data_IF_960801191944
#
_entry.id   IF_960801191944
#
_cell.length_a   1.000
_cell.length_b   1.000
_cell.length_c   1.000
_cell.angle_alpha   90.00
_cell.angle_beta   90.00
_cell.angle_gamma   90.00
#
_symmetry.space_group_name_H-M   'P 1'
#
loop_
_entity.id
_entity.type
_entity.pdbx_description
1 polymer ?
#
# COMPACT_ATOMS: atom_id res chain seq x y z
N UNK A 1 -30.41 -89.69 -40.05
CA UNK A 1 -29.01 -88.83 -40.21
C UNK A 1 -28.93 -87.85 -39.91
N UNK A 2 -28.71 -87.60 -38.58
CA UNK A 2 -28.72 -86.34 -38.04
C UNK A 2 -26.99 -85.63 -37.81
N UNK A 3 -26.83 -84.28 -38.53
CA UNK A 3 -25.73 -83.97 -38.81
C UNK A 3 -25.67 -83.33 -37.25
N UNK A 4 -24.67 -83.40 -36.76
CA UNK A 4 -23.73 -82.44 -36.03
C UNK A 4 -22.78 -81.43 -36.35
N UNK A 5 -23.82 -79.90 -35.91
CA UNK A 5 -23.18 -78.57 -36.76
C UNK A 5 -21.93 -78.29 -35.48
N UNK A 6 -20.67 -78.49 -36.27
CA UNK A 6 -19.33 -78.43 -35.04
C UNK A 6 -18.91 -76.98 -35.29
N UNK A 7 -19.37 -76.21 -36.11
CA UNK A 7 -19.20 -74.62 -36.07
C UNK A 7 -20.10 -73.74 -36.45
N UNK A 8 -20.84 -72.66 -35.69
CA UNK A 8 -21.57 -71.70 -36.02
C UNK A 8 -20.75 -70.17 -36.12
N UNK A 9 -20.37 -69.60 -36.85
CA UNK A 9 -19.74 -68.07 -37.16
C UNK A 9 -20.56 -67.38 -36.53
N UNK A 10 -19.86 -66.21 -35.54
CA UNK A 10 -21.51 -65.32 -34.56
C UNK A 10 -21.31 -64.41 -36.00
N UNK A 11 -22.78 -63.81 -36.55
CA UNK A 11 -22.96 -62.82 -37.17
C UNK A 11 -22.87 -61.53 -36.61
N UNK A 12 -22.16 -60.90 -36.62
CA UNK A 12 -21.86 -59.23 -35.94
C UNK A 12 -22.55 -58.24 -36.43
N UNK A 13 -24.33 -58.32 -36.68
CA UNK A 13 -25.12 -57.33 -37.50
C UNK A 13 -24.88 -55.75 -36.57
N UNK A 14 -24.32 -54.96 -37.65
CA UNK A 14 -23.92 -53.84 -37.03
C UNK A 14 -25.20 -53.21 -37.43
N UNK A 15 -26.12 -52.58 -36.86
CA UNK A 15 -27.37 -51.57 -36.68
C UNK A 15 -26.89 -50.40 -36.83
N UNK A 16 -26.73 -49.85 -38.01
CA UNK A 16 -26.59 -48.07 -38.53
C UNK A 16 -27.81 -47.83 -38.19
N UNK A 17 -27.92 -47.03 -37.11
CA UNK A 17 -29.04 -46.38 -36.86
C UNK A 17 -29.51 -45.27 -38.39
N UNK A 18 -30.42 -45.02 -38.58
CA UNK A 18 -30.80 -43.61 -39.25
C UNK A 18 -30.67 -42.47 -38.57
N UNK A 19 -30.30 -41.71 -39.46
CA UNK A 19 -29.76 -40.33 -39.12
C UNK A 19 -31.22 -39.03 -38.17
N UNK A 20 -32.24 -39.59 -39.06
CA UNK A 20 -33.57 -39.17 -38.24
C UNK A 20 -34.48 -39.85 -37.41
N UNK A 21 -33.82 -40.49 -36.23
CA UNK A 21 -34.50 -40.83 -35.07
C UNK A 21 -34.34 -40.23 -34.25
N UNK A 22 -35.43 -40.22 -33.17
CA UNK A 22 -35.73 -40.13 -32.17
C UNK A 22 -33.77 -39.88 -31.04
N UNK A 23 -33.75 -41.19 -30.96
CA UNK A 23 -32.62 -41.45 -30.06
C UNK A 23 -31.28 -41.13 -30.80
N UNK A 24 -31.37 -40.67 -32.17
CA UNK A 24 -30.08 -39.73 -32.53
C UNK A 24 -29.99 -38.24 -32.31
N UNK A 25 -31.39 -38.04 -32.28
CA UNK A 25 -31.94 -36.30 -31.25
C UNK A 25 -31.28 -36.24 -29.78
N UNK A 26 -31.61 -37.25 -29.11
CA UNK A 26 -31.02 -37.78 -27.69
C UNK A 26 -29.47 -37.04 -27.80
N UNK A 27 -29.10 -38.40 -28.52
CA UNK A 27 -27.74 -38.22 -28.73
C UNK A 27 -26.79 -37.06 -29.26
N UNK A 28 -27.52 -35.97 -30.05
CA UNK A 28 -27.17 -34.87 -30.25
C UNK A 28 -27.13 -33.86 -29.37
N UNK A 29 -28.43 -34.03 -28.67
CA UNK A 29 -28.74 -33.15 -27.32
C UNK A 29 -27.57 -33.25 -26.36
N UNK A 30 -27.49 -34.31 -25.97
CA UNK A 30 -26.66 -34.96 -24.63
C UNK A 30 -24.70 -34.84 -25.43
N UNK A 31 -24.70 -34.80 -26.81
CA UNK A 31 -23.41 -34.75 -27.05
C UNK A 31 -22.85 -32.80 -27.71
N UNK A 32 -24.10 -32.17 -27.51
CA UNK A 32 -24.46 -30.33 -27.33
C UNK A 32 -23.82 -29.99 -26.05
N UNK A 33 -25.02 -30.80 -25.44
CA UNK A 33 -24.67 -30.04 -23.63
C UNK A 33 -23.18 -30.89 -23.39
N UNK A 34 -22.73 -31.61 -23.84
CA UNK A 34 -21.46 -32.10 -22.67
C UNK A 34 -20.12 -31.14 -24.42
N UNK A 35 -21.16 -30.65 -24.70
CA UNK A 35 -19.70 -29.66 -25.62
C UNK A 35 -20.22 -28.23 -25.15
N UNK A 36 -21.27 -27.63 -25.36
CA UNK A 36 -21.13 -26.30 -24.57
C UNK A 36 -21.23 -26.31 -23.27
N UNK A 37 -21.77 -26.97 -22.47
CA UNK A 37 -21.84 -26.72 -21.24
C UNK A 37 -19.94 -26.41 -21.03
N UNK A 38 -19.83 -27.12 -20.66
CA UNK A 38 -18.25 -26.59 -20.34
C UNK A 38 -17.46 -24.97 -20.82
N UNK A 39 -18.28 -24.81 -21.75
CA UNK A 39 -18.02 -23.64 -22.73
C UNK A 39 -18.63 -22.62 -21.79
N UNK A 40 -19.78 -22.86 -21.84
CA UNK A 40 -20.86 -21.53 -21.22
C UNK A 40 -20.33 -21.45 -19.55
N UNK A 41 -19.79 -22.78 -19.09
CA UNK A 41 -19.24 -22.89 -17.57
C UNK A 41 -17.68 -21.92 -17.43
N UNK A 42 -16.81 -22.48 -18.67
CA UNK A 42 -15.43 -21.23 -18.58
C UNK A 42 -15.66 -20.29 -19.16
N UNK A 43 -16.93 -19.63 -19.52
CA UNK A 43 -16.97 -18.34 -20.01
C UNK A 43 -17.39 -17.19 -18.70
N UNK A 44 -18.24 -17.85 -18.25
CA UNK A 44 -19.31 -17.51 -16.74
C UNK A 44 -18.34 -17.06 -15.62
N UNK A 45 -17.69 -18.29 -15.75
CA UNK A 45 -16.95 -18.29 -14.20
C UNK A 45 -15.47 -17.25 -14.33
N UNK A 46 -15.21 -17.20 -15.80
CA UNK A 46 -13.74 -16.49 -16.40
C UNK A 46 -12.75 -17.34 -15.81
N UNK A 47 -13.50 -19.34 -15.74
CA UNK A 47 -12.14 -19.48 -14.94
C UNK A 47 -10.63 -20.11 -15.53
N UNK A 48 -10.77 -20.16 -16.85
CA UNK A 48 -9.13 -20.37 -17.62
C UNK A 48 -8.38 -19.03 -17.95
N UNK A 49 -8.99 -17.66 -17.47
CA UNK A 49 -8.16 -17.03 -17.71
C UNK A 49 -7.05 -16.53 -16.02
N UNK A 50 -6.18 -16.28 -16.01
CA UNK A 50 -5.39 -15.34 -14.41
C UNK A 50 -5.99 -14.28 -14.53
N UNK A 51 -6.70 -14.18 -13.06
CA UNK A 51 -7.27 -12.94 -12.80
C UNK A 51 -5.98 -11.87 -12.33
N UNK A 52 -5.19 -12.28 -11.62
CA UNK A 52 -4.41 -11.42 -10.77
C UNK A 52 -2.84 -12.75 -10.71
N UNK A 53 -2.11 -11.26 -10.80
CA UNK A 53 -0.70 -12.16 -10.68
C UNK A 53 0.10 -11.67 -9.70
N UNK A 54 0.95 -12.05 -8.33
CA UNK A 54 1.58 -11.46 -7.33
C UNK A 54 3.33 -11.33 -7.89
N UNK A 55 3.39 -10.19 -8.23
CA UNK A 55 4.72 -9.84 -8.62
C UNK A 55 5.92 -9.40 -7.75
N UNK A 56 6.87 -9.74 -7.45
CA UNK A 56 7.78 -8.40 -6.90
C UNK A 56 8.54 -7.36 -7.13
N UNK A 57 8.13 -6.33 -7.21
CA UNK A 57 8.44 -5.15 -7.41
C UNK A 57 9.03 -4.48 -6.61
N UNK A 58 10.51 -3.44 -6.93
CA UNK A 58 11.15 -2.74 -5.99
C UNK A 58 10.10 -0.94 -6.34
N UNK A 59 9.24 -0.36 -5.24
CA UNK A 59 9.01 0.60 -5.51
C UNK A 59 10.21 2.35 -5.47
N UNK A 60 10.08 2.77 -6.37
CA UNK A 60 10.63 3.84 -6.48
C UNK A 60 10.11 5.15 -5.29
N UNK A 61 11.31 5.12 -4.20
CA UNK A 61 10.38 6.11 -3.39
C UNK A 61 11.38 7.57 -3.17
N UNK A 62 10.54 8.36 -3.09
CA UNK A 62 11.47 10.01 -3.00
C UNK A 62 10.78 10.63 -1.94
N UNK A 63 11.30 11.54 -1.11
CA UNK A 63 10.97 12.24 0.13
C UNK A 63 10.69 13.85 -1.45
N UNK A 64 9.39 14.33 -0.74
CA UNK A 64 8.99 15.34 -2.23
C UNK A 64 9.09 16.47 -1.03
N UNK A 65 10.04 16.65 0.40
CA UNK A 65 10.07 17.71 1.22
C UNK A 65 9.29 17.97 1.88
N UNK A 66 8.05 17.47 1.67
CA UNK A 66 6.51 17.28 2.45
C UNK A 66 6.31 16.56 4.34
N UNK A 67 6.41 17.77 4.90
CA UNK A 67 6.12 16.82 6.11
C UNK A 67 5.67 17.80 7.23
N UNK A 68 4.83 17.68 8.27
CA UNK A 68 3.97 17.66 9.35
C UNK A 68 4.73 17.51 10.49
N UNK A 69 5.51 17.95 11.52
CA UNK A 69 5.06 17.21 12.82
C UNK A 69 3.76 18.34 13.99
N UNK A 70 3.53 17.36 14.58
CA UNK A 70 2.84 17.91 15.78
C UNK A 70 2.96 17.77 17.03
N UNK A 71 3.68 18.52 18.03
CA UNK A 71 3.88 18.72 19.79
C UNK A 71 2.86 19.21 20.41
N UNK A 72 2.34 17.97 20.94
CA UNK A 72 1.20 18.56 22.24
C UNK A 72 1.72 18.03 23.26
N UNK A 73 0.69 18.88 24.25
CA UNK A 73 1.05 18.49 25.97
C UNK A 73 -0.54 18.75 25.88
N UNK A 74 -0.98 18.10 27.19
CA UNK A 74 -2.08 18.23 27.55
C UNK A 74 -3.01 19.45 27.23
N UNK A 75 -2.49 20.25 27.75
CA UNK A 75 -3.41 21.64 27.19
C UNK A 75 -2.69 22.51 25.91
N UNK A 76 -1.25 22.28 25.62
CA UNK A 76 -0.98 22.95 24.42
C UNK A 76 -0.61 22.39 23.32
N UNK A 77 -0.47 22.59 21.82
CA UNK A 77 0.30 22.16 20.86
C UNK A 77 1.01 23.23 20.23
N UNK A 78 2.10 22.96 19.42
CA UNK A 78 3.08 23.32 18.47
C UNK A 78 2.78 22.46 17.59
N UNK A 79 3.13 23.31 15.92
CA UNK A 79 2.76 22.09 15.31
C UNK A 79 4.10 23.11 13.83
N UNK A 80 4.75 22.23 13.30
CA UNK A 80 5.96 22.60 12.08
C UNK A 80 5.30 22.05 11.27
N UNK A 81 5.58 22.84 9.94
CA UNK A 81 4.78 21.77 8.46
C UNK A 81 5.55 22.97 7.63
N UNK A 82 5.29 21.92 5.97
CA UNK A 82 5.89 22.46 4.63
C UNK A 82 4.58 22.91 3.88
N UNK A 83 3.49 22.83 4.67
CA UNK A 83 2.01 22.93 4.00
C UNK A 83 1.56 24.54 4.17
N UNK A 84 1.29 25.15 3.02
CA UNK A 84 1.13 26.05 3.22
C UNK A 84 0.06 27.07 3.74
N UNK A 85 -1.16 26.18 3.77
CA UNK A 85 -2.66 26.24 4.05
C UNK A 85 -2.40 26.34 5.34
N UNK A 86 -2.07 25.05 6.34
CA UNK A 86 -1.92 25.22 7.57
C UNK A 86 -1.16 26.31 8.17
N UNK A 87 0.20 26.33 7.65
CA UNK A 87 1.09 27.65 8.32
C UNK A 87 0.54 28.92 8.30
N UNK A 88 -0.53 29.28 7.58
CA UNK A 88 -1.55 30.47 7.62
C UNK A 88 -2.89 30.44 8.10
N UNK A 89 -3.00 29.23 8.10
CA UNK A 89 -4.45 29.13 9.31
C UNK A 89 -3.88 29.21 10.61
N UNK A 90 -3.13 28.65 11.16
CA UNK A 90 -2.96 28.65 12.40
C UNK A 90 -1.53 29.09 12.68
N UNK A 91 -1.30 30.43 12.74
CA UNK A 91 -0.21 31.06 12.78
C UNK A 91 0.47 31.04 14.19
N UNK A 92 -0.85 30.76 15.43
CA UNK A 92 -0.49 31.25 16.65
C UNK A 92 0.52 30.07 17.08
N UNK A 93 0.21 28.70 16.60
CA UNK A 93 0.88 27.38 17.34
C UNK A 93 2.03 26.99 16.55
N UNK A 94 2.03 27.71 15.12
CA UNK A 94 3.13 27.46 13.48
C UNK A 94 4.71 27.82 14.97
N UNK A 95 5.78 27.35 14.51
CA UNK A 95 6.74 26.74 14.44
C UNK A 95 7.84 26.65 13.30
N UNK A 96 8.91 27.40 13.01
CA UNK A 96 9.76 27.57 11.84
C UNK A 96 10.53 26.47 12.11
N UNK A 97 10.89 25.20 11.70
CA UNK A 97 11.98 24.25 11.76
C UNK A 97 12.62 24.40 10.19
N UNK A 98 13.97 23.72 10.47
CA UNK A 98 14.78 23.82 9.42
C UNK A 98 15.01 21.99 8.88
N UNK A 99 14.72 21.84 7.88
CA UNK A 99 14.80 20.18 7.13
C UNK A 99 15.76 20.19 6.13
N UNK A 100 16.50 19.53 6.86
CA UNK A 100 17.59 18.65 6.21
C UNK A 100 17.23 17.37 5.61
N UNK A 101 17.50 16.94 4.36
CA UNK A 101 17.58 15.44 4.20
C UNK A 101 18.26 14.93 2.87
N UNK A 102 18.76 13.90 3.12
CA UNK A 102 19.61 13.21 2.26
C UNK A 102 19.18 11.92 2.01
N UNK A 103 19.75 11.17 1.10
CA UNK A 103 19.39 9.84 0.23
C UNK A 103 20.50 9.06 -0.52
N UNK A 104 20.57 8.24 0.30
CA UNK A 104 22.05 7.50 -0.06
C UNK A 104 21.65 6.31 -0.66
N UNK A 105 22.29 5.22 -1.71
CA UNK A 105 22.11 4.44 -2.14
C UNK A 105 23.60 3.67 -2.08
N UNK A 106 23.04 2.59 -0.95
CA UNK A 106 24.04 1.73 -0.60
C UNK A 106 24.82 1.17 -1.37
N UNK A 107 23.43 0.07 -1.68
CA UNK A 107 23.95 -1.11 -2.55
C UNK A 107 22.45 -0.56 -3.90
N UNK A 108 22.85 -1.81 -4.73
CA UNK A 108 21.68 -1.82 -6.19
C UNK A 108 20.28 -2.37 -5.19
N UNK A 109 20.71 -2.78 -4.15
CA UNK A 109 19.00 -3.43 -3.45
C UNK A 109 18.70 -2.32 -2.13
N UNK A 110 19.51 -1.32 -1.46
CA UNK A 110 19.16 -1.04 -0.52
C UNK A 110 19.55 0.86 -0.23
N UNK A 111 18.36 1.29 -0.05
CA UNK A 111 18.50 2.83 -0.26
C UNK A 111 17.97 3.26 1.01
N UNK A 112 18.64 4.27 1.62
CA UNK A 112 18.93 4.57 3.23
C UNK A 112 17.93 5.90 2.89
N UNK A 113 17.06 6.66 3.60
CA UNK A 113 16.55 7.86 3.79
C UNK A 113 17.05 8.16 5.14
N UNK A 114 17.55 9.42 4.67
CA UNK A 114 18.06 10.33 6.37
C UNK A 114 17.71 11.99 6.21
N UNK A 115 16.11 12.03 7.15
CA UNK A 115 15.36 13.30 7.07
C UNK A 115 15.52 13.96 8.51
N UNK A 116 16.47 14.69 8.38
CA UNK A 116 16.39 15.29 9.76
C UNK A 116 15.49 16.55 9.67
N UNK A 117 14.84 16.89 11.13
CA UNK A 117 13.90 18.02 11.33
C UNK A 117 14.58 18.68 12.62
N UNK A 118 14.77 20.10 12.31
CA UNK A 118 15.52 20.97 13.56
C UNK A 118 14.45 21.82 13.94
N UNK A 119 13.90 21.77 14.90
CA UNK A 119 12.91 22.41 15.65
C UNK A 119 12.91 23.61 16.86
N UNK A 120 12.73 24.71 17.22
CA UNK A 120 13.61 25.18 18.37
C UNK A 120 12.21 24.79 19.24
N UNK A 121 13.35 24.72 20.67
CA UNK A 121 12.27 24.02 21.47
C UNK A 121 11.19 24.83 22.68
N UNK A 122 10.12 24.35 22.55
CA UNK A 122 8.84 24.89 23.77
C UNK A 122 9.47 23.94 25.26
N UNK A 123 9.04 24.93 26.16
CA UNK A 123 9.37 24.47 27.00
C UNK A 123 7.60 23.76 27.97
N UNK A 124 8.15 22.78 27.19
CA UNK A 124 6.58 21.60 27.80
C UNK A 124 7.56 20.19 28.62
N UNK A 125 6.86 19.99 29.33
CA UNK A 125 7.08 18.81 30.56
C UNK A 125 6.79 17.90 29.99
N UNK A 126 5.49 17.47 29.05
CA UNK A 126 5.13 16.18 29.12
C UNK A 126 4.80 16.29 27.28
N UNK A 127 5.60 15.50 26.48
CA UNK A 127 5.71 16.02 25.14
C UNK A 127 4.77 14.51 24.11
N UNK A 128 3.97 14.51 23.67
CA UNK A 128 3.53 13.88 22.57
C UNK A 128 3.89 14.47 21.45
N UNK A 129 4.74 13.66 20.42
CA UNK A 129 5.19 13.85 18.80
C UNK A 129 4.25 12.94 17.68
N UNK A 130 3.95 13.75 17.29
CA UNK A 130 3.12 13.00 16.02
C UNK A 130 3.82 13.56 14.93
N UNK A 131 4.35 12.64 13.70
CA UNK A 131 4.65 12.98 12.59
C UNK A 131 3.99 12.23 11.22
N UNK A 132 3.69 13.38 10.60
CA UNK A 132 3.78 12.93 9.52
C UNK A 132 4.58 13.24 8.17
N UNK A 133 5.34 12.40 7.02
CA UNK A 133 6.60 12.54 6.17
C UNK A 133 5.68 12.16 5.61
N UNK A 134 5.54 13.22 4.07
CA UNK A 134 5.07 12.66 3.09
C UNK A 134 5.87 12.06 2.04
N UNK A 135 6.00 10.71 1.16
CA UNK A 135 6.60 9.97 0.00
C UNK A 135 5.99 10.11 -0.76
N UNK A 136 6.41 9.94 -2.28
CA UNK A 136 6.24 10.07 -3.50
C UNK A 136 6.93 8.42 -3.58
N UNK A 137 5.56 7.44 -4.26
CA UNK A 137 6.04 6.20 -4.57
C UNK A 137 5.78 6.12 -5.92
N UNK A 138 6.99 5.05 -7.26
CA UNK A 138 6.33 5.06 -8.31
C UNK A 138 7.13 3.78 -8.47
N UNK A 139 5.86 2.75 -9.21
CA UNK A 139 5.97 1.38 -9.81
C UNK A 139 5.93 1.63 -11.13
N UNK A 140 6.88 0.69 -11.82
CA UNK A 140 6.57 0.77 -13.66
C UNK A 140 7.54 -0.33 -14.12
N UNK A 141 7.36 -0.81 -13.73
CA UNK A 141 7.46 -2.23 -13.68
C UNK A 141 6.36 -3.52 -14.62
N UNK A 142 5.69 -4.08 -13.73
CA UNK A 142 4.51 -4.26 -14.09
C UNK A 142 3.33 -3.87 -13.95
N UNK A 143 3.39 -2.23 -13.15
CA UNK A 143 2.05 -2.28 -12.55
C UNK A 143 2.45 -0.73 -12.47
N UNK A 144 2.41 0.37 -13.97
CA UNK A 144 2.84 2.16 -13.55
C UNK A 144 1.54 2.73 -12.64
N UNK A 145 2.54 2.46 -11.00
CA UNK A 145 1.36 3.30 -10.12
C UNK A 145 2.32 4.39 -9.79
N UNK A 146 1.48 5.26 -9.42
CA UNK A 146 1.78 6.66 -8.44
C UNK A 146 1.63 6.98 -7.16
N UNK A 147 2.01 6.87 -6.35
CA UNK A 147 1.26 6.80 -5.21
C UNK A 147 1.83 8.41 -4.14
N UNK A 148 0.93 9.13 -3.82
CA UNK A 148 1.41 10.11 -2.49
C UNK A 148 0.81 9.20 -1.41
N UNK A 149 1.98 8.79 -0.41
CA UNK A 149 1.52 8.22 0.62
C UNK A 149 1.95 8.82 2.18
N UNK A 150 1.40 8.83 3.49
CA UNK A 150 2.27 9.35 4.22
C UNK A 150 2.79 8.31 5.42
N UNK A 151 3.96 8.42 5.71
CA UNK A 151 4.68 8.01 6.92
C UNK A 151 3.89 8.77 8.35
N UNK A 152 3.14 8.03 9.08
CA UNK A 152 2.14 8.69 10.06
C UNK A 152 3.01 8.10 11.51
N UNK A 153 3.01 8.23 12.28
CA UNK A 153 3.38 7.35 13.90
C UNK A 153 3.32 8.66 14.80
N UNK A 154 2.85 8.39 15.96
CA UNK A 154 2.98 9.03 17.41
C UNK A 154 4.03 8.40 18.75
N UNK A 155 4.53 9.51 19.18
CA UNK A 155 5.27 8.94 20.05
C UNK A 155 5.38 9.96 21.18
N UNK A 156 5.40 8.96 22.50
CA UNK A 156 5.53 10.08 23.87
C UNK A 156 6.83 9.93 24.40
N UNK A 157 7.21 11.04 24.46
CA UNK A 157 8.55 11.19 25.27
C UNK A 157 8.08 11.60 26.85
N UNK A 158 8.97 10.30 27.08
CA UNK A 158 8.90 10.50 28.92
C UNK A 158 9.73 11.43 29.77
N UNK A 159 10.56 11.72 28.66
CA UNK A 159 11.63 12.74 29.21
C UNK A 159 12.13 13.70 28.77
N UNK A 160 12.50 14.96 28.66
CA UNK A 160 13.16 16.25 27.89
C UNK A 160 14.06 15.51 27.19
N UNK A 161 13.99 15.38 25.97
CA UNK A 161 14.90 14.61 25.38
C UNK A 161 15.30 15.83 23.97
N UNK A 162 16.76 15.76 23.99
CA UNK A 162 16.99 17.12 22.97
C UNK A 162 16.54 16.69 21.44
N UNK A 163 17.56 15.13 20.83
CA UNK A 163 16.71 14.36 19.62
C UNK A 163 16.10 13.52 20.10
N UNK A 164 15.58 12.99 18.72
CA UNK A 164 14.60 11.42 18.51
C UNK A 164 14.79 11.13 17.54
N UNK A 165 15.72 9.98 17.34
CA UNK A 165 15.63 9.23 16.01
C UNK A 165 14.74 8.05 16.36
N UNK A 166 14.51 8.17 14.73
CA UNK A 166 13.51 6.47 14.60
C UNK A 166 14.35 6.13 13.21
N UNK A 167 14.59 5.20 13.75
CA UNK A 167 15.27 3.82 12.84
C UNK A 167 14.30 2.86 12.48
N UNK A 168 14.24 2.34 11.45
CA UNK A 168 13.20 1.36 10.82
C UNK A 168 13.38 0.72 9.26
N UNK A 169 12.48 -0.06 9.24
CA UNK A 169 12.21 -0.62 7.24
C UNK A 169 10.70 0.17 7.21
N UNK A 170 10.88 1.00 5.99
CA UNK A 170 9.93 1.03 5.43
C UNK A 170 9.15 -0.13 4.69
N UNK A 171 7.94 -0.15 5.06
CA UNK A 171 7.29 -1.23 4.24
C UNK A 171 6.08 -0.93 3.75
N UNK A 172 5.34 -1.03 2.77
CA UNK A 172 4.42 -0.79 2.18
C UNK A 172 3.13 -1.68 1.91
N UNK A 173 2.27 -1.65 2.28
CA UNK A 173 1.14 -2.32 2.81
C UNK A 173 -0.19 -1.81 1.63
N UNK A 174 0.24 -3.30 1.25
CA UNK A 174 -1.03 -2.96 0.11
C UNK A 174 -2.29 -3.67 0.17
N UNK A 175 -3.64 -3.17 0.58
CA UNK A 175 -4.96 -3.58 0.91
C UNK A 175 -5.52 -4.46 -0.57
N UNK A 176 -5.46 -4.25 -1.90
CA UNK A 176 -5.74 -4.33 -2.74
C UNK A 176 -5.34 -4.46 -4.01
N UNK A 177 -5.39 -5.34 -4.71
CA UNK A 177 -3.92 -5.57 -5.82
C UNK A 177 -4.41 -4.04 -6.71
N UNK A 178 -2.90 -3.84 -7.26
CA UNK A 178 -3.01 -2.44 -8.44
C UNK A 178 -3.51 -2.99 -9.44
N UNK A 179 -4.41 -2.21 -10.33
CA UNK A 179 -4.23 -2.05 -11.77
C UNK A 179 -3.30 -1.74 -12.24
N UNK A 180 -3.36 -1.95 -13.95
CA UNK A 180 -2.22 -1.84 -14.94
C UNK A 180 -1.90 0.03 -14.49
N UNK A 181 -2.72 0.98 -14.24
CA UNK A 181 -2.24 2.37 -14.03
C UNK A 181 -3.10 2.88 -12.98
N UNK A 182 -2.40 3.13 -12.01
CA UNK A 182 -3.26 4.10 -11.06
C UNK A 182 -2.34 5.46 -10.04
N UNK A 183 -3.48 6.00 -9.71
CA UNK A 183 -2.60 7.83 -9.42
C UNK A 183 -3.20 7.69 -8.00
N UNK A 184 -2.58 7.45 -6.90
CA UNK A 184 -2.92 7.72 -5.58
C UNK A 184 -2.54 9.01 -5.19
N UNK A 185 -3.69 10.01 -5.06
CA UNK A 185 -3.07 11.33 -4.51
C UNK A 185 -3.45 11.61 -2.95
N UNK A 186 -2.66 11.88 -1.94
CA UNK A 186 -3.17 12.00 -0.66
C UNK A 186 -3.68 13.51 -0.56
N UNK A 187 -3.34 14.62 -1.03
CA UNK A 187 -3.17 15.76 -1.19
C UNK A 187 -4.14 15.99 -2.88
N UNK A 188 -5.12 17.17 -2.58
CA UNK A 188 -5.56 17.69 -3.90
C UNK A 188 -4.82 19.19 -3.85
N UNK A 189 -3.79 19.34 -4.95
CA UNK A 189 -3.02 20.57 -5.03
C UNK A 189 -4.20 21.70 -5.00
N UNK A 190 -5.39 21.78 -5.36
CA UNK A 190 -6.15 22.82 -6.15
C UNK A 190 -6.86 23.49 -4.77
N UNK A 191 -6.62 22.58 -3.35
CA UNK A 191 -7.75 22.40 -2.38
C UNK A 191 -6.81 23.59 -0.93
N UNK A 192 -7.70 25.00 -0.73
CA UNK A 192 -7.39 25.69 0.27
C UNK A 192 -8.02 25.89 1.08
N UNK A 193 -8.75 24.95 2.09
CA UNK A 193 -9.40 24.69 3.00
C UNK A 193 -8.52 23.98 3.76
N UNK A 194 -8.25 24.87 5.49
CA UNK A 194 -7.30 24.06 6.10
C UNK A 194 -7.89 22.90 6.99
N UNK A 195 -9.24 23.39 7.26
CA UNK A 195 -10.12 22.07 7.77
C UNK A 195 -9.21 20.57 7.17
N UNK A 196 -9.19 20.99 5.05
CA UNK A 196 -8.53 19.73 4.98
C UNK A 196 -7.09 19.31 4.99
N UNK A 197 -6.19 20.31 6.15
CA UNK A 197 -5.10 19.64 6.25
C UNK A 197 -4.57 19.78 8.04
N UNK A 198 -5.58 19.91 8.38
CA UNK A 198 -5.59 18.75 10.30
C UNK A 198 -5.82 17.57 10.14
N UNK A 199 -5.15 16.83 10.88
CA UNK A 199 -4.05 15.63 11.26
C UNK A 199 -5.05 14.66 11.04
N UNK A 200 -6.29 14.82 11.52
CA UNK A 200 -7.18 13.85 12.08
C UNK A 200 -7.83 14.04 10.50
N UNK A 201 -8.05 14.63 9.51
CA UNK A 201 -8.77 14.27 8.36
C UNK A 201 -7.55 13.98 7.81
N UNK A 202 -6.25 14.26 7.43
CA UNK A 202 -5.19 13.56 6.99
C UNK A 202 -4.74 12.31 7.14
N UNK A 203 -5.10 11.57 8.74
CA UNK A 203 -4.87 10.07 9.41
C UNK A 203 -6.45 9.25 8.87
N UNK A 204 -7.19 10.11 8.54
CA UNK A 204 -8.72 9.44 8.12
C UNK A 204 -8.35 9.25 6.51
N UNK A 205 -7.76 10.19 5.97
CA UNK A 205 -7.46 9.55 4.17
C UNK A 205 -6.04 8.56 4.11
N UNK A 206 -5.09 8.51 5.01
CA UNK A 206 -4.28 7.78 4.81
C UNK A 206 -5.11 6.15 5.55
N UNK A 207 -5.75 6.10 6.53
CA UNK A 207 -6.53 4.78 6.44
C UNK A 207 -7.77 4.63 5.54
N UNK A 208 -8.50 4.89 4.90
CA UNK A 208 -8.90 5.03 3.64
C UNK A 208 -8.22 4.64 2.46
N UNK A 209 -7.05 5.03 1.97
CA UNK A 209 -6.53 5.03 0.69
C UNK A 209 -5.98 2.92 0.89
N UNK A 210 -5.91 2.45 -0.16
CA UNK A 210 -5.60 1.07 -0.50
C UNK A 210 -4.16 0.79 -0.42
N UNK A 211 -3.40 1.38 -0.93
CA UNK A 211 -1.88 1.26 -0.36
C UNK A 211 -1.44 2.57 0.52
N UNK A 212 -1.05 2.46 1.91
CA UNK A 212 0.12 2.56 2.65
C UNK A 212 1.34 2.57 2.98
N UNK A 213 1.92 3.31 3.63
CA UNK A 213 3.37 2.78 4.15
C UNK A 213 3.74 3.03 5.43
N UNK A 214 4.37 2.18 6.49
CA UNK A 214 4.62 2.23 7.56
C UNK A 214 6.17 1.75 8.14
N UNK A 215 6.81 2.10 8.89
CA UNK A 215 8.28 1.58 9.26
C UNK A 215 7.50 -0.03 10.43
N UNK A 216 8.22 -0.56 9.54
CA UNK A 216 8.93 -2.42 10.12
C UNK A 216 9.91 -2.03 11.22
N UNK A 217 9.56 -2.82 11.92
CA UNK A 217 11.26 -2.69 12.90
C UNK A 217 11.96 -1.69 13.54
N UNK A 218 10.73 -0.89 13.88
CA UNK A 218 11.08 0.73 14.90
C UNK A 218 12.40 0.41 15.78
N UNK A 219 13.24 1.30 16.08
CA UNK A 219 13.69 1.54 17.02
C UNK A 219 13.90 2.84 17.36
N UNK A 220 13.63 2.98 18.35
CA UNK A 220 13.59 4.71 19.49
C UNK A 220 14.78 4.52 19.97
N UNK A 221 15.52 6.04 19.53
CA UNK A 221 16.17 6.74 20.13
C UNK A 221 16.37 7.95 20.59
N UNK A 222 16.24 7.89 21.77
CA UNK A 222 16.42 9.22 22.84
C UNK A 222 17.63 9.72 23.33
N UNK A 223 18.13 10.91 22.80
CA UNK A 223 19.24 11.83 23.64
C UNK A 223 18.56 12.57 24.16
N UNK A 224 19.25 12.70 25.52
CA UNK A 224 19.02 13.34 26.95
C UNK A 224 19.79 14.68 26.68
N UNK A 225 19.32 15.86 27.10
CA UNK A 225 20.44 17.08 27.22
C UNK A 225 20.97 17.14 27.96
N UNK A 226 22.73 17.03 27.82
CA UNK A 226 23.45 16.72 28.75
C UNK A 226 23.81 18.01 28.89
N UNK A 227 23.17 18.79 29.87
CA UNK A 227 23.57 19.90 30.37
C UNK A 227 24.77 19.91 30.57
N UNK A 228 26.30 20.42 29.35
CA UNK A 228 27.22 20.55 30.12
C UNK A 228 27.61 22.00 30.66
N UNK A 229 27.55 21.94 32.40
CA UNK A 229 28.29 22.93 32.88
C UNK A 229 29.50 22.56 32.83
N UNK A 230 30.28 23.34 31.64
CA UNK A 230 31.77 23.95 32.24
C UNK A 230 32.06 24.92 32.89
N UNK A 231 32.48 24.73 33.93
CA UNK A 231 32.86 25.59 34.90
C UNK A 231 33.94 26.82 34.27
N UNK A 232 34.09 27.69 33.92
CA UNK A 232 34.86 28.88 33.66
C UNK A 232 35.84 29.02 34.96
N UNK A 233 36.79 28.54 34.73
CA UNK A 233 38.13 29.68 35.48
C UNK A 233 38.95 30.32 35.02
#
# INVERSE_FOLDING_TARGET
MVYEIVHREVLYRVYSASTVSFAYATKLSFDCIRIFLPLVLIFATHGLWKKTGRYYERPQVSFGGRYLLVMGSAEEYYFTSTLPVLNRAESSHFVASQLSYETTSISVDQDEFHVHITMPRSNMSSLSLTYFIFLNYSLKYHSDVKAEVALCDSVQLTSPSSSLTVLGRLAADQKLPFRWRELYQLFDPDRFDSAYFTPEEIMGRIARQPFSVRIDRRVQLLSLVQHSTLPFR
#
